data_IF_388057766525
#
_entry.id   IF_388057766525
#
_cell.length_a   1.000
_cell.length_b   1.000
_cell.length_c   1.000
_cell.angle_alpha   90.00
_cell.angle_beta   90.00
_cell.angle_gamma   90.00
#
_symmetry.space_group_name_H-M   'P 1'
#
loop_
_entity.id
_entity.type
_entity.pdbx_description
1 polymer ?
#
# COMPACT_ATOMS: atom_id res chain seq x y z
N UNK A 1 6.84 -15.56 -21.18
CA UNK A 1 6.12 -14.61 -20.31
C UNK A 1 6.92 -13.87 -19.11
N UNK A 2 6.96 -12.38 -19.39
CA UNK A 2 7.54 -11.54 -19.18
C UNK A 2 7.37 -11.61 -17.54
N UNK A 3 7.51 -11.78 -17.08
CA UNK A 3 7.76 -11.55 -15.27
C UNK A 3 7.65 -10.20 -14.72
N UNK A 4 6.69 -9.65 -14.43
CA UNK A 4 6.62 -8.28 -13.99
C UNK A 4 7.67 -7.85 -13.00
N UNK A 5 8.20 -6.32 -12.77
CA UNK A 5 9.13 -6.78 -11.72
C UNK A 5 8.92 -6.56 -10.21
N UNK A 6 7.30 -6.76 -10.24
CA UNK A 6 6.57 -6.65 -8.77
C UNK A 6 5.04 -6.58 -9.57
N UNK A 7 4.18 -7.89 -8.51
CA UNK A 7 3.24 -8.13 -8.67
C UNK A 7 2.53 -8.50 -7.12
N UNK A 8 1.15 -7.54 -6.60
CA UNK A 8 0.60 -7.68 -5.37
C UNK A 8 0.28 -9.11 -5.09
N UNK A 9 0.84 -9.82 -4.26
CA UNK A 9 0.32 -11.08 -4.15
C UNK A 9 -0.91 -11.19 -3.12
N UNK A 10 -1.35 -10.21 -2.65
CA UNK A 10 -2.57 -9.25 -1.03
C UNK A 10 -1.64 -10.58 -0.17
N UNK A 11 0.02 -10.72 0.19
CA UNK A 11 0.55 -11.67 0.89
C UNK A 11 -0.04 -10.53 2.78
N UNK A 12 -0.40 -9.15 2.67
CA UNK A 12 -0.03 -9.02 4.08
C UNK A 12 1.17 -7.95 4.25
N UNK A 13 2.41 -8.62 3.69
CA UNK A 13 3.56 -7.56 4.34
C UNK A 13 3.49 -6.54 4.10
N UNK A 14 2.98 -5.62 3.38
CA UNK A 14 2.55 -4.18 3.89
C UNK A 14 1.76 -3.67 4.85
N UNK A 15 0.81 -4.64 4.97
CA UNK A 15 0.01 -4.23 5.74
C UNK A 15 0.14 -4.44 7.30
N UNK A 16 1.46 -4.85 7.33
CA UNK A 16 2.15 -5.33 8.79
C UNK A 16 3.09 -3.44 8.92
N UNK A 17 2.73 -3.51 10.37
CA UNK A 17 3.59 -1.88 10.62
C UNK A 17 2.37 -1.11 11.59
N UNK A 18 2.86 0.05 11.82
CA UNK A 18 2.31 1.36 12.42
C UNK A 18 2.44 2.61 11.57
N UNK A 19 1.32 3.49 11.21
CA UNK A 19 1.77 4.73 10.40
C UNK A 19 1.93 5.01 9.01
N UNK A 20 2.33 3.73 8.47
CA UNK A 20 2.62 4.15 7.05
C UNK A 20 1.41 4.26 5.88
N UNK A 21 -0.07 3.88 6.57
CA UNK A 21 -1.01 4.21 5.23
C UNK A 21 -1.91 5.45 5.76
N UNK A 22 -1.45 6.55 5.93
CA UNK A 22 -2.23 7.85 5.86
C UNK A 22 -3.23 8.18 4.17
N UNK A 23 -4.31 8.73 4.57
CA UNK A 23 -5.83 8.67 3.87
C UNK A 23 -5.87 10.46 3.80
N UNK A 24 -6.42 10.95 2.57
CA UNK A 24 -7.00 12.48 2.52
C UNK A 24 -8.38 11.98 3.12
N UNK A 25 -8.98 13.11 3.10
CA UNK A 25 -10.44 13.26 3.49
C UNK A 25 -11.03 12.68 1.84
N UNK A 26 -10.39 13.15 0.99
CA UNK A 26 -11.62 12.81 -0.56
C UNK A 26 -11.34 11.18 -1.04
N UNK A 27 -10.21 10.82 -0.13
CA UNK A 27 -10.14 8.98 -0.01
C UNK A 27 -11.09 8.58 0.35
N UNK A 28 -11.31 9.21 1.33
CA UNK A 28 -12.03 8.56 2.80
C UNK A 28 -13.49 7.90 2.11
N UNK A 29 -14.59 8.95 1.68
CA UNK A 29 -15.61 8.28 1.36
C UNK A 29 -15.45 7.20 0.07
N UNK A 30 -14.43 7.21 -0.80
CA UNK A 30 -14.54 6.09 -2.00
C UNK A 30 -14.11 4.80 -0.69
N UNK A 31 -13.60 5.02 0.39
CA UNK A 31 -12.80 3.54 0.93
C UNK A 31 -14.26 3.02 1.69
N UNK A 32 -14.80 3.85 2.61
CA UNK A 32 -16.10 3.34 3.24
C UNK A 32 -17.51 2.96 2.19
N UNK A 33 -17.31 3.67 1.42
CA UNK A 33 -18.55 2.78 0.63
C UNK A 33 -18.29 1.32 0.01
N UNK A 34 -16.89 1.34 -0.75
CA UNK A 34 -16.51 0.29 -1.11
C UNK A 34 -16.43 -0.92 -0.20
N UNK A 35 -16.21 -0.56 1.39
CA UNK A 35 -16.34 -1.76 2.28
C UNK A 35 -18.14 -1.90 2.89
N UNK A 36 -18.93 -0.97 1.98
CA UNK A 36 -20.58 -0.76 2.74
C UNK A 36 -20.68 0.01 4.15
N UNK A 37 -19.68 0.81 4.44
CA UNK A 37 -19.97 1.59 5.77
C UNK A 37 -20.13 3.14 5.56
N UNK A 38 -20.64 3.19 6.49
CA UNK A 38 -21.20 4.89 6.26
C UNK A 38 -19.21 5.35 6.69
N UNK A 39 -19.04 6.84 6.16
CA UNK A 39 -17.76 7.43 6.85
C UNK A 39 -17.87 7.55 7.93
N UNK A 40 -18.90 7.72 8.56
CA UNK A 40 -18.69 7.92 10.58
C UNK A 40 -18.04 6.45 10.97
N UNK A 41 -18.62 5.47 10.84
CA UNK A 41 -18.36 4.29 10.86
C UNK A 41 -17.03 3.71 10.83
N UNK A 42 -16.81 3.69 9.05
CA UNK A 42 -15.65 3.87 8.91
C UNK A 42 -14.02 4.32 9.61
N UNK A 43 -14.19 5.94 10.03
CA UNK A 43 -13.57 6.71 10.74
C UNK A 43 -13.15 5.95 11.80
N UNK A 44 -14.20 6.03 12.88
CA UNK A 44 -14.66 5.29 14.02
C UNK A 44 -13.98 3.94 14.11
N UNK A 45 -14.23 3.28 13.42
CA UNK A 45 -13.08 1.82 13.63
C UNK A 45 -12.47 0.70 13.04
N UNK A 46 -11.88 2.27 11.40
CA UNK A 46 -10.88 2.16 10.92
C UNK A 46 -9.69 3.11 10.73
N UNK A 47 -9.53 4.19 11.51
CA UNK A 47 -8.89 5.31 11.24
C UNK A 47 -8.67 5.82 12.68
N UNK A 48 -7.47 6.47 12.80
CA UNK A 48 -6.82 7.39 13.81
C UNK A 48 -6.66 8.70 13.27
N UNK A 49 -6.71 9.76 13.86
CA UNK A 49 -6.32 11.07 13.63
C UNK A 49 -5.50 11.39 14.57
N UNK A 50 -4.51 11.92 13.87
CA UNK A 50 -3.17 12.39 14.51
C UNK A 50 -2.19 13.80 13.94
N UNK A 51 -2.15 14.28 14.39
CA UNK A 51 -1.12 15.69 13.96
C UNK A 51 -2.16 16.29 12.25
N UNK A 52 -3.33 16.62 12.68
CA UNK A 52 -3.73 17.12 11.27
C UNK A 52 -4.14 15.79 10.37
N UNK A 53 -4.07 14.76 10.18
CA UNK A 53 -4.06 13.91 9.46
C UNK A 53 -5.02 12.52 10.00
N UNK A 54 -4.90 12.05 8.88
CA UNK A 54 -5.92 10.54 9.16
C UNK A 54 -5.28 9.23 9.26
N UNK A 55 -4.90 8.46 9.50
CA UNK A 55 -4.08 7.14 9.47
C UNK A 55 -5.20 6.11 9.27
N UNK A 56 -5.03 4.93 8.37
CA UNK A 56 -5.61 3.82 9.04
C UNK A 56 -4.32 3.20 10.13
N UNK A 57 -5.78 2.62 10.86
CA UNK A 57 -4.94 2.40 12.44
C UNK A 57 -4.58 0.85 11.97
N UNK A 58 -3.70 0.60 13.10
CA UNK A 58 -2.99 -0.84 13.02
C UNK A 58 -3.80 -1.36 14.36
N UNK A 59 -4.17 -2.60 14.22
CA UNK A 59 -4.53 -3.53 14.98
C UNK A 59 -3.88 -4.29 16.15
N UNK A 60 -3.78 -4.90 16.98
CA UNK A 60 -3.07 -5.00 18.62
C UNK A 60 -2.32 -6.16 17.88
N UNK A 61 -2.63 -7.28 16.73
CA UNK A 61 -1.57 -7.92 16.01
C UNK A 61 -0.99 -7.26 14.76
N UNK A 62 -0.87 -6.32 15.00
CA UNK A 62 0.25 -5.46 14.36
C UNK A 62 -0.14 -5.28 12.48
N UNK A 63 -1.36 -5.56 12.65
CA UNK A 63 -1.88 -5.61 11.20
C UNK A 63 -2.81 -3.98 10.66
N UNK A 64 -2.67 -3.74 9.56
CA UNK A 64 -3.46 -2.72 8.85
C UNK A 64 -5.45 -2.99 9.73
N UNK A 65 -5.89 -2.41 9.78
CA UNK A 65 -7.90 -2.47 10.35
C UNK A 65 -8.30 -3.13 8.84
N UNK A 66 -7.57 -2.87 7.42
CA UNK A 66 -8.20 -3.37 6.63
C UNK A 66 -7.66 -3.98 5.68
N UNK A 67 -6.94 -5.52 6.55
CA UNK A 67 -6.28 -6.36 6.55
C UNK A 67 -7.14 -8.29 7.23
N UNK A 68 -8.16 -8.95 6.32
CA UNK A 68 -8.34 -9.80 6.52
C UNK A 68 -8.29 -11.12 5.83
N UNK A 69 -6.78 -11.84 6.06
CA UNK A 69 -6.17 -12.54 5.37
C UNK A 69 -5.98 -12.72 3.67
N UNK A 70 -6.40 -10.66 3.54
CA UNK A 70 -6.08 -10.31 2.29
C UNK A 70 -6.25 -8.88 2.62
N UNK A 71 -6.03 -7.94 1.48
CA UNK A 71 -6.41 -6.31 1.40
C UNK A 71 -7.78 -5.95 0.94
N UNK A 72 -8.35 -5.48 2.05
CA UNK A 72 -10.27 -6.01 2.24
C UNK A 72 -10.28 -4.60 0.57
N UNK A 73 -9.28 -3.42 0.91
CA UNK A 73 -9.72 -2.81 -0.02
C UNK A 73 -8.62 -2.24 -1.85
N UNK A 74 -8.26 -3.47 -1.70
CA UNK A 74 -7.22 -3.56 -2.77
C UNK A 74 -7.67 -3.02 -3.90
N UNK A 75 -8.97 -2.84 -4.54
CA UNK A 75 -9.16 -2.05 -5.67
C UNK A 75 -9.17 -0.50 -4.93
N UNK A 76 -9.32 -0.14 -4.29
CA UNK A 76 -9.76 1.39 -3.94
C UNK A 76 -8.48 1.75 -2.90
N UNK A 77 -7.31 1.24 -3.08
CA UNK A 77 -6.34 0.98 -2.38
C UNK A 77 -5.82 2.51 -1.90
N UNK A 78 -5.53 3.34 -0.68
CA UNK A 78 -5.00 4.64 -0.41
C UNK A 78 -3.80 5.05 -1.06
N UNK A 79 -3.71 5.99 -1.37
CA UNK A 79 -2.47 6.25 -2.11
C UNK A 79 -1.16 5.89 -1.64
N UNK A 80 -0.54 5.56 -0.23
CA UNK A 80 0.68 4.84 0.11
C UNK A 80 0.29 3.46 -0.18
N UNK A 81 -0.72 2.53 -0.02
CA UNK A 81 -0.45 1.66 -0.49
C UNK A 81 -0.42 1.07 -2.32
N UNK A 82 -1.19 2.26 -2.99
CA UNK A 82 -0.73 1.75 -4.21
C UNK A 82 0.52 2.00 -4.70
N UNK A 83 1.26 3.14 -4.05
CA UNK A 83 2.81 3.43 -3.97
C UNK A 83 3.74 2.19 -3.49
N UNK A 84 3.38 1.23 -2.98
CA UNK A 84 4.10 0.53 -2.73
C UNK A 84 4.18 -0.70 -3.63
N UNK A 85 5.52 -1.08 -4.00
CA UNK A 85 6.88 -0.27 -3.64
C UNK A 85 7.51 0.19 -4.25
N UNK A 86 7.05 0.93 -4.98
CA UNK A 86 7.56 2.00 -5.90
C UNK A 86 7.39 3.52 -5.12
N UNK A 87 8.09 3.70 -3.70
CA UNK A 87 7.73 4.75 -3.43
C UNK A 87 9.15 5.41 -3.72
N UNK A 88 9.34 6.68 -3.56
CA UNK A 88 10.47 7.83 -4.17
C UNK A 88 11.54 7.21 -3.77
N UNK A 89 11.82 6.47 -2.36
CA UNK A 89 13.01 5.72 -1.53
C UNK A 89 13.52 4.85 -1.98
N UNK A 90 12.79 3.55 -2.35
CA UNK A 90 12.88 2.72 -3.19
C UNK A 90 13.38 2.97 -4.31
N UNK A 91 12.53 3.82 -5.17
CA UNK A 91 13.33 4.66 -6.96
C UNK A 91 14.54 5.06 -6.57
N UNK A 92 14.88 5.57 -5.83
CA UNK A 92 16.38 5.98 -5.40
C UNK A 92 17.02 5.96 -5.02
N UNK A 93 17.22 4.64 -4.67
CA UNK A 93 18.03 3.79 -3.42
C UNK A 93 17.80 2.58 -3.76
N UNK A 94 18.88 1.74 -4.20
CA UNK A 94 18.72 0.38 -4.88
C UNK A 94 18.93 -0.63 -3.34
N UNK A 95 19.40 -0.24 -2.14
CA UNK A 95 19.51 -0.90 -1.29
C UNK A 95 17.97 -1.13 -0.31
N UNK A 96 17.44 -0.12 -0.75
CA UNK A 96 15.94 0.10 -0.18
C UNK A 96 14.96 -1.21 -0.60
N UNK A 97 15.54 -0.78 -2.47
CA UNK A 97 14.32 -1.69 -3.12
C UNK A 97 14.79 -3.80 -2.69
N UNK A 98 16.32 -3.65 -2.26
CA UNK A 98 16.29 -5.01 -2.31
C UNK A 98 15.89 -5.47 -0.82
N UNK A 99 15.94 -4.45 0.33
CA UNK A 99 15.20 -4.65 1.70
C UNK A 99 13.55 -4.84 1.35
N UNK A 100 12.81 -4.15 0.11
CA UNK A 100 11.61 -5.01 -0.37
C UNK A 100 11.19 -6.13 -0.95
N UNK A 101 12.70 -6.42 -1.58
CA UNK A 101 12.64 -7.27 -2.75
C UNK A 101 12.81 -9.12 -1.51
N UNK A 102 13.47 -8.60 -0.26
CA UNK A 102 13.53 -9.87 0.48
C UNK A 102 12.19 -9.94 1.13
N UNK A 103 11.74 -8.91 1.60
CA UNK A 103 10.34 -8.79 2.44
C UNK A 103 9.28 -9.25 2.07
N UNK A 104 9.00 -8.93 0.23
CA UNK A 104 7.64 -8.96 0.01
C UNK A 104 7.72 -10.07 -1.36
N UNK A 105 6.73 -11.21 -1.51
CA UNK A 105 6.77 -12.31 -2.11
C UNK A 105 5.87 -11.65 -3.55
N UNK A 106 5.74 -10.75 -3.13
CA UNK A 106 5.07 -10.02 -4.66
C UNK A 106 6.54 -9.75 -5.37
N UNK A 107 7.48 -8.84 -5.35
CA UNK A 107 8.86 -8.47 -6.15
C UNK A 107 9.38 -9.68 -6.72
N UNK A 108 9.52 -9.56 -7.92
CA UNK A 108 10.06 -10.38 -8.83
C UNK A 108 11.76 -10.92 -8.31
N UNK A 109 12.02 -11.76 -7.69
CA UNK A 109 13.31 -12.31 -7.19
C UNK A 109 14.65 -11.96 -7.88
N UNK A 110 14.14 -12.20 -9.26
CA UNK A 110 15.25 -12.32 -10.50
C UNK A 110 15.02 -10.98 -11.16
N UNK A 111 14.11 -9.93 -11.02
CA UNK A 111 13.61 -8.77 -11.51
C UNK A 111 15.02 -7.63 -11.44
N UNK A 112 15.73 -6.96 -12.10
CA UNK A 112 16.57 -5.79 -12.42
C UNK A 112 16.48 -4.92 -11.68
N UNK A 113 17.25 -3.61 -10.79
CA UNK A 113 16.57 -2.52 -10.23
C UNK A 113 16.06 -1.90 -11.52
N UNK A 114 16.62 -1.71 -12.86
CA UNK A 114 16.02 -0.80 -13.82
C UNK A 114 14.96 -1.38 -14.38
N UNK A 115 14.39 -2.76 -14.41
CA UNK A 115 13.26 -3.52 -14.79
C UNK A 115 11.99 -2.48 -13.64
N UNK A 116 12.56 -3.02 -12.30
CA UNK A 116 11.70 -2.55 -10.95
C UNK A 116 11.76 -0.39 -11.64
N UNK A 117 12.24 0.01 -11.27
CA UNK A 117 12.33 1.60 -11.74
C UNK A 117 11.32 1.86 -13.05
N UNK A 118 11.91 1.15 -13.99
CA UNK A 118 10.65 1.12 -15.18
C UNK A 118 9.41 0.71 -15.26
N UNK A 119 9.13 0.06 -14.04
CA UNK A 119 7.44 0.08 -13.89
C UNK A 119 7.05 0.41 -12.92
N UNK A 120 7.64 1.01 -12.27
CA UNK A 120 7.43 2.41 -11.45
C UNK A 120 7.03 3.43 -11.78
N UNK A 121 7.67 3.63 -13.03
CA UNK A 121 7.89 5.18 -13.87
C UNK A 121 6.69 4.86 -14.58
N UNK A 122 5.89 3.62 -15.06
CA UNK A 122 4.54 3.59 -16.07
C UNK A 122 3.41 3.71 -14.87
N UNK A 123 3.58 3.04 -14.03
CA UNK A 123 2.97 3.17 -12.53
C UNK A 123 2.31 4.54 -12.36
N UNK A 124 3.33 5.41 -12.25
CA UNK A 124 3.13 6.70 -11.83
C UNK A 124 2.54 7.90 -12.83
N UNK A 125 3.03 7.56 -14.44
CA UNK A 125 2.43 8.25 -15.10
C UNK A 125 1.13 7.97 -15.97
N UNK A 126 0.37 6.42 -15.13
CA UNK A 126 -1.05 6.30 -15.66
C UNK A 126 -2.48 6.90 -14.55
N UNK A 127 -1.38 7.56 -13.55
CA UNK A 127 -2.57 8.06 -12.49
C UNK A 127 -2.82 9.75 -12.66
N UNK A 128 -1.77 10.32 -13.63
CA UNK A 128 -1.72 11.92 -14.21
C UNK A 128 -3.02 12.45 -15.21
#
# INVERSE_FOLDING_TARGET
MELKPFECQLCGTCCKGEGGVFITEEELPGIARYLNSSVEDFERNHCLRKNGRIYIRTRADGYCSLWDGGCLVHPVKPRPCKEWPFFKAMMRDRSNWEVAKENCPGVNPDATYEEFQAQGRSETESES
#
